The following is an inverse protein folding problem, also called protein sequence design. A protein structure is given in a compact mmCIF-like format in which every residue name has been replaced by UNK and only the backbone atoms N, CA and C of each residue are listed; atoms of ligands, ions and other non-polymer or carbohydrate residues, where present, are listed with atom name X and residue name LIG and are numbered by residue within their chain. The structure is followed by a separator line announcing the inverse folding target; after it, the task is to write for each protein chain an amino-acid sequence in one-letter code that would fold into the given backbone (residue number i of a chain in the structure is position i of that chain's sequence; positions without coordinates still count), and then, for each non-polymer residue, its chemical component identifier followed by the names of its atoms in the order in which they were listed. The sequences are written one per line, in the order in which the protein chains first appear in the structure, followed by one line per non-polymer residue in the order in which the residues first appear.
data_IF_454679076165
#
_entry.id   IF_454679076165
#
_cell.length_a   1.000
_cell.length_b   1.000
_cell.length_c   1.000
_cell.angle_alpha   90.00
_cell.angle_beta   90.00
_cell.angle_gamma   90.00
#
_symmetry.space_group_name_H-M   'P 1'
#
loop_
_entity.id
_entity.type
_entity.pdbx_description
1 polymer ?
#
# COMPACT_ATOMS: atom_id res chain seq x y z
N UNK A 1 -12.06 -8.82 24.47
CA UNK A 1 -11.13 -9.77 24.77
C UNK A 1 -9.75 -9.00 23.32
N UNK A 2 -8.27 -9.13 23.86
CA UNK A 2 -7.39 -8.33 22.68
C UNK A 2 -7.17 -9.28 21.80
N UNK A 3 -7.03 -8.57 20.49
CA UNK A 3 -7.45 -9.27 19.31
C UNK A 3 -6.08 -10.14 19.34
N UNK A 4 -6.02 -11.32 18.47
CA UNK A 4 -5.13 -12.89 18.61
C UNK A 4 -3.55 -12.13 17.56
N UNK A 5 -2.75 -12.78 17.88
CA UNK A 5 -1.61 -12.39 17.46
C UNK A 5 -1.83 -12.85 16.08
N UNK A 6 -1.04 -12.13 15.02
CA UNK A 6 -0.64 -13.01 13.91
C UNK A 6 -1.78 -12.41 12.72
N UNK A 7 -2.54 -11.19 13.15
CA UNK A 7 -3.34 -10.61 12.20
C UNK A 7 -3.03 -9.71 11.38
N UNK A 8 -1.61 -9.47 11.56
CA UNK A 8 -0.93 -8.13 10.31
C UNK A 8 -0.21 -8.67 9.72
N UNK A 9 -0.30 -8.68 8.24
CA UNK A 9 0.69 -8.42 7.42
C UNK A 9 2.34 -8.52 7.67
N UNK A 10 3.32 -9.77 7.03
CA UNK A 10 4.76 -9.41 7.98
C UNK A 10 5.20 -8.80 6.61
N UNK A 11 6.04 -7.87 7.30
CA UNK A 11 7.14 -7.31 5.61
C UNK A 11 7.69 -8.15 4.94
N UNK A 12 8.29 -9.61 5.10
CA UNK A 12 8.88 -10.34 4.45
C UNK A 12 7.70 -11.25 3.12
N UNK A 13 6.46 -11.07 3.43
CA UNK A 13 5.20 -11.56 2.40
C UNK A 13 5.61 -11.62 1.12
N UNK A 14 5.77 -12.23 0.46
CA UNK A 14 5.80 -12.49 -0.94
C UNK A 14 3.81 -12.11 -1.56
N UNK A 15 3.77 -11.05 -2.72
CA UNK A 15 3.03 -10.80 -3.49
C UNK A 15 1.61 -11.61 -3.25
N UNK A 16 1.47 -13.04 -3.32
CA UNK A 16 0.69 -13.60 -3.47
C UNK A 16 0.17 -13.97 -1.69
N UNK A 17 0.74 -13.97 -1.11
CA UNK A 17 1.02 -14.41 0.63
C UNK A 17 -0.02 -12.88 1.31
N UNK A 18 0.94 -11.48 0.19
CA UNK A 18 0.04 -10.39 0.61
C UNK A 18 -0.94 -10.21 0.28
N UNK A 19 -1.59 -10.14 -1.19
CA UNK A 19 -3.28 -10.82 -1.40
C UNK A 19 -3.68 -11.51 -0.93
N UNK A 20 -3.50 -12.77 -0.55
CA UNK A 20 -4.45 -13.41 0.11
C UNK A 20 -4.19 -12.91 1.45
N UNK A 21 -3.41 -12.97 2.20
CA UNK A 21 -4.03 -11.53 3.51
C UNK A 21 -5.02 -10.85 3.48
N UNK A 22 -5.07 -9.80 2.25
CA UNK A 22 -5.93 -8.76 2.79
C UNK A 22 -6.92 -9.15 1.89
N UNK A 23 -7.10 -10.33 0.81
CA UNK A 23 -8.41 -10.58 0.28
C UNK A 23 -9.32 -11.26 1.69
N UNK A 24 -8.45 -12.35 2.39
CA UNK A 24 -8.71 -12.65 3.75
C UNK A 24 -9.88 -11.44 4.33
N UNK A 25 -9.61 -10.73 4.67
CA UNK A 25 -10.06 -9.23 5.40
C UNK A 25 -10.97 -8.24 4.56
N UNK A 26 -11.24 -8.98 2.88
CA UNK A 26 -12.62 -8.21 2.12
C UNK A 26 -12.08 -6.91 1.24
N UNK A 27 -10.23 -7.24 1.13
CA UNK A 27 -9.72 -6.10 0.13
C UNK A 27 -9.05 -6.93 -1.00
N UNK A 28 -9.90 -5.95 -2.17
CA UNK A 28 -8.84 -6.38 -3.58
C UNK A 28 -7.37 -5.99 -3.71
N UNK A 29 -6.70 -6.60 -4.61
CA UNK A 29 -5.91 -6.05 -5.31
C UNK A 29 -5.19 -4.86 -5.03
N UNK A 30 -6.23 -3.80 -6.30
CA UNK A 30 -6.36 -2.62 -6.04
C UNK A 30 -6.45 -1.79 -4.74
N UNK A 31 -6.97 -2.32 -3.81
CA UNK A 31 -7.34 -1.52 -2.72
C UNK A 31 -5.93 -2.11 -1.60
N UNK A 32 -5.12 -2.94 -1.57
CA UNK A 32 -4.20 -3.19 -1.11
C UNK A 32 -3.33 -2.68 -1.66
N UNK A 33 -3.08 -2.56 -2.89
CA UNK A 33 -2.13 -1.94 -3.70
C UNK A 33 -1.93 -0.04 -3.47
N UNK A 34 -3.49 0.34 -3.33
CA UNK A 34 -3.45 1.94 -3.21
C UNK A 34 -3.48 1.84 -1.40
N UNK A 35 -3.76 0.88 -0.23
CA UNK A 35 -3.33 0.79 0.63
C UNK A 35 -1.85 1.36 1.48
N UNK A 36 -1.45 0.66 0.41
CA UNK A 36 0.11 0.97 0.83
C UNK A 36 1.29 1.81 0.31
N UNK A 37 0.27 2.73 -0.57
CA UNK A 37 0.71 4.13 -0.88
C UNK A 37 0.42 5.18 0.20
N UNK A 38 0.16 4.63 1.28
CA UNK A 38 0.70 5.24 2.75
C UNK A 38 2.02 5.56 3.29
N UNK A 39 2.96 4.42 2.34
CA UNK A 39 4.32 4.64 2.76
C UNK A 39 5.29 5.85 1.80
N UNK A 40 4.57 6.51 1.36
CA UNK A 40 4.65 7.84 1.00
C UNK A 40 5.30 8.72 2.11
N UNK A 41 4.35 8.74 3.05
CA UNK A 41 4.35 9.51 4.83
C UNK A 41 5.53 8.71 5.09
N UNK A 42 6.29 9.28 6.00
CA UNK A 42 7.13 8.66 7.00
C UNK A 42 8.79 8.01 6.74
N UNK A 43 8.84 7.33 7.42
CA UNK A 43 11.04 6.76 7.68
C UNK A 43 11.39 5.95 6.02
N UNK A 44 10.04 5.41 5.37
CA UNK A 44 10.39 4.38 4.46
C UNK A 44 10.98 5.53 3.10
N UNK A 45 11.00 6.46 2.74
CA UNK A 45 12.33 6.95 2.19
C UNK A 45 11.17 7.03 0.66
N UNK A 46 10.41 6.88 0.24
CA UNK A 46 9.68 7.37 -0.88
C UNK A 46 9.65 8.16 -1.16
N UNK A 47 9.45 9.91 -0.58
CA UNK A 47 9.97 11.23 -1.24
C UNK A 47 9.60 12.01 0.61
N UNK A 48 8.80 13.26 0.22
CA UNK A 48 9.11 14.03 1.34
C UNK A 48 8.14 13.33 2.92
N UNK A 49 8.58 13.02 3.66
CA UNK A 49 7.97 12.01 4.97
C UNK A 49 6.68 13.14 5.24
N UNK A 50 6.98 14.08 5.16
CA UNK A 50 5.24 14.56 5.91
C UNK A 50 4.71 15.01 4.66
N UNK A 51 4.51 14.88 3.51
CA UNK A 51 3.72 14.97 2.34
C UNK A 51 2.88 14.00 2.00
N UNK A 52 1.74 13.93 1.71
CA UNK A 52 1.02 12.66 1.40
C UNK A 52 1.17 13.02 -0.38
N UNK A 53 1.64 12.21 -0.68
CA UNK A 53 1.67 12.70 -2.27
C UNK A 53 1.63 10.91 -2.94
N UNK A 54 1.89 10.92 -4.47
CA UNK A 54 2.20 9.71 -5.21
C UNK A 54 3.98 9.42 -5.27
N UNK A 55 4.71 9.59 -4.33
CA UNK A 55 6.11 9.36 -4.86
C UNK A 55 5.99 8.12 -4.42
N UNK A 56 5.92 7.35 -3.67
CA UNK A 56 6.03 5.99 -3.44
C UNK A 56 5.87 5.09 -4.46
N UNK A 57 4.22 5.22 -5.48
CA UNK A 57 4.34 5.08 -6.80
C UNK A 57 5.21 5.30 -7.72
N UNK A 58 6.12 5.95 -7.66
CA UNK A 58 6.47 6.65 -9.00
C UNK A 58 7.91 5.81 -8.48
N UNK A 59 8.46 6.00 -7.08
CA UNK A 59 9.66 5.61 -7.13
C UNK A 59 9.51 3.84 -7.09
N UNK A 60 8.60 3.42 -6.73
CA UNK A 60 8.36 1.97 -7.51
C UNK A 60 8.62 1.52 -8.58
N UNK A 61 8.48 2.46 -9.68
CA UNK A 61 9.05 2.39 -11.42
C UNK A 61 10.38 2.50 -11.96
N UNK A 62 11.14 3.59 -10.55
CA UNK A 62 12.12 3.69 -11.07
C UNK A 62 13.68 2.44 -11.34
N UNK A 63 14.26 2.52 -12.08
CA UNK A 63 15.20 1.82 -12.54
C UNK A 63 16.78 2.27 -12.42
N UNK A 64 17.58 1.95 -11.66
CA UNK A 64 17.56 0.92 -11.00
C UNK A 64 16.87 0.68 -10.05
N UNK A 65 16.86 0.80 -8.61
CA UNK A 65 16.12 0.42 -7.44
C UNK A 65 16.81 1.79 -6.47
N UNK A 66 16.41 2.92 -6.17
CA UNK A 66 17.03 3.99 -5.71
C UNK A 66 17.51 3.66 -4.04
N UNK A 67 18.32 4.13 -3.53
CA UNK A 67 19.28 3.60 -2.28
C UNK A 67 19.15 5.64 -1.43
N UNK A 68 18.93 5.47 -0.19
CA UNK A 68 18.98 6.64 0.38
C UNK A 68 19.96 6.54 1.68
N UNK A 69 20.85 7.46 1.13
CA UNK A 69 22.11 6.83 2.25
C UNK A 69 22.76 5.88 2.50
N UNK A 70 22.70 5.41 1.68
CA UNK A 70 23.18 3.64 1.12
C UNK A 70 22.32 2.84 2.22
N UNK A 71 21.05 2.97 2.44
CA UNK A 71 20.14 1.86 3.14
C UNK A 71 19.15 1.75 1.64
N UNK A 72 18.74 0.78 1.09
CA UNK A 72 16.85 0.14 0.34
C UNK A 72 16.20 1.36 0.83
N UNK A 73 15.16 1.95 0.02
CA UNK A 73 14.21 2.52 -0.22
C UNK A 73 13.04 1.72 0.10
N UNK A 74 12.14 1.56 1.13
CA UNK A 74 10.85 0.66 0.94
C UNK A 74 10.85 -0.59 1.81
N UNK A 75 10.34 -1.31 2.08
CA UNK A 75 10.67 -2.73 2.49
C UNK A 75 10.40 -4.14 0.96
N UNK A 76 10.91 -5.32 1.59
CA UNK A 76 10.55 -6.34 0.56
C UNK A 76 9.45 -6.74 -0.09
N UNK A 77 8.01 -6.17 0.98
CA UNK A 77 6.57 -6.23 0.39
C UNK A 77 6.51 -5.10 -0.74
N UNK A 78 6.92 -3.99 -0.23
CA UNK A 78 6.41 -2.82 -1.07
C UNK A 78 7.01 -3.58 -3.13
N UNK A 79 8.13 -4.07 -2.87
CA UNK A 79 8.78 -3.86 -4.13
C UNK A 79 8.41 -5.35 -4.65
N UNK A 80 7.78 -6.51 -3.68
CA UNK A 80 7.70 -7.27 -4.45
C UNK A 80 5.81 -7.15 -4.99
N UNK A 81 5.44 -6.04 -4.92
CA UNK A 81 4.24 -5.34 -5.88
C UNK A 81 4.91 -5.12 -7.68
N UNK A 82 6.02 -4.78 -7.19
CA UNK A 82 6.46 -4.12 -8.67
C UNK A 82 6.59 -5.90 -9.57
N UNK A 83 6.44 -7.22 -8.90
CA UNK A 83 6.63 -8.57 -9.63
C UNK A 83 5.65 -9.18 -10.04
N UNK A 84 4.67 -8.81 -9.56
CA UNK A 84 2.85 -9.00 -10.06
C UNK A 84 2.48 -8.20 -11.44
N UNK A 85 2.29 -8.35 -12.43
CA UNK A 85 1.49 -7.77 -13.12
C UNK A 85 -0.02 -7.02 -12.66
N UNK A 86 -1.13 -7.05 -12.15
CA UNK A 86 -2.21 -7.18 -12.31
C UNK A 86 -1.52 -5.90 -10.62
N UNK A 87 -0.59 -5.93 -9.81
CA UNK A 87 -0.26 -4.68 -9.13
C UNK A 87 0.38 -4.06 -9.72
N UNK A 88 1.08 -4.12 -10.72
CA UNK A 88 1.75 -2.79 -11.57
C UNK A 88 1.21 -2.36 -12.10
N UNK A 89 -0.24 -2.14 -12.93
CA UNK A 89 -0.67 -1.94 -14.21
C UNK A 89 -1.63 -0.89 -12.51
N UNK A 90 -1.45 -1.37 -11.16
CA UNK A 90 -2.38 -0.44 -10.46
C UNK A 90 -0.86 1.07 -10.05
N UNK A 91 -0.02 0.32 -10.05
CA UNK A 91 1.45 1.06 -9.61
C UNK A 91 1.12 2.38 -10.61
N UNK A 92 1.44 1.95 -11.94
CA UNK A 92 1.15 2.62 -12.97
C UNK A 92 0.69 3.83 -13.33
N UNK A 93 -1.06 3.21 -12.60
CA UNK A 93 -1.84 4.33 -12.68
C UNK A 93 -1.80 5.51 -11.70
N UNK A 94 -2.07 4.89 -10.21
CA UNK A 94 -1.72 6.02 -9.18
C UNK A 94 -0.62 6.87 -9.10
N UNK A 95 1.05 6.32 -10.20
CA UNK A 95 1.95 6.93 -10.71
C UNK A 95 1.80 8.54 -11.46
N UNK A 96 0.62 7.50 -12.66
CA UNK A 96 0.59 8.77 -13.33
C UNK A 96 -0.63 9.71 -12.86
N UNK A 97 -1.45 9.47 -12.53
CA UNK A 97 -2.82 10.08 -11.50
C UNK A 97 -2.56 10.13 -9.80
N UNK A 98 -2.68 11.39 -9.70
CA UNK A 98 -2.03 11.51 -7.79
C UNK A 98 -3.88 11.80 -7.62
N UNK A 99 -4.77 12.55 -8.23
CA UNK A 99 -5.83 12.41 -7.97
C UNK A 99 -6.74 11.31 -8.10
N UNK A 100 -6.60 10.45 -8.64
CA UNK A 100 -6.80 9.03 -8.97
C UNK A 100 -6.65 8.47 -7.78
N UNK A 101 -5.51 8.31 -7.32
CA UNK A 101 -4.62 8.02 -6.15
C UNK A 101 -5.56 8.40 -5.03
N UNK A 102 -5.60 9.36 -4.85
CA UNK A 102 -6.19 10.19 -3.45
C UNK A 102 -7.30 9.65 -3.38
N UNK A 103 -8.13 9.93 -4.49
CA UNK A 103 -9.21 8.79 -4.23
C UNK A 103 -9.80 7.52 -3.96
N UNK A 104 -9.13 6.74 -4.67
CA UNK A 104 -8.82 5.71 -4.32
C UNK A 104 -8.89 4.91 -2.82
N UNK A 105 -7.95 6.18 -2.53
CA UNK A 105 -7.11 6.05 -1.17
C UNK A 105 -8.20 5.86 0.09
N UNK A 106 -8.84 7.13 -0.13
CA UNK A 106 -10.13 7.72 0.70
C UNK A 106 -10.91 6.33 0.93
N UNK A 107 -11.28 5.65 -0.04
CA UNK A 107 -12.47 5.36 -0.38
C UNK A 107 -11.67 3.68 0.46
N UNK A 108 -10.45 3.43 -0.29
CA UNK A 108 -10.29 2.13 0.84
C UNK A 108 -9.84 2.10 2.13
N UNK A 109 -9.53 3.14 2.55
CA UNK A 109 -8.54 3.55 4.15
C UNK A 109 -10.58 3.76 4.77
N UNK A 110 -11.23 4.45 4.34
CA UNK A 110 -12.77 4.53 4.78
C UNK A 110 -13.47 3.05 4.89
N UNK A 111 -12.65 2.58 3.82
CA UNK A 111 -13.35 1.03 4.17
C UNK A 111 -12.55 0.23 5.59
N UNK A 112 -11.24 0.49 5.22
CA UNK A 112 -10.40 -0.27 6.52
C UNK A 112 -10.98 -0.10 7.83
N UNK A 113 -10.97 1.42 8.64
CA UNK A 113 -10.96 2.43 9.37
C UNK A 113 -13.10 1.55 9.75
N UNK A 114 -13.40 1.21 8.89
CA UNK A 114 -15.52 1.07 9.43
C UNK A 114 -15.24 -0.68 9.11
N UNK A 115 -14.18 -1.50 8.98
CA UNK A 115 -14.38 -2.77 9.16
C UNK A 115 -14.63 -3.08 10.32
N UNK A 116 -15.43 -4.12 10.32
CA UNK A 116 -16.39 -4.73 11.89
C UNK A 116 -17.15 -3.72 12.24
N UNK A 117 -17.29 -2.68 12.35
CA UNK A 117 -18.32 -1.44 12.62
C UNK A 117 -19.95 -2.16 12.78
N UNK A 118 -20.83 -1.41 12.78
CA UNK A 118 -21.87 -1.52 12.73
C UNK A 118 -22.66 -0.28 13.36
N UNK A 119 -23.20 -0.28 12.36
CA UNK A 119 -23.87 1.52 12.57
C UNK A 119 -25.09 1.56 12.93
N UNK A 120 -26.24 2.38 13.66
CA UNK A 120 -27.46 2.40 13.84
C UNK A 120 -27.81 3.43 12.68
N UNK A 121 -28.95 2.86 12.22
CA UNK A 121 -29.54 3.85 11.48
C UNK A 121 -30.69 4.51 12.40
N UNK A 122 -30.71 6.02 11.90
CA UNK A 122 -31.47 7.05 12.53
C UNK A 122 -32.70 6.65 12.68
#
# INVERSE_FOLDING_TARGET
TADPTGKLPEETLDVVALKTSFGKKGFSTQEMVVLSGAHTIGGKGFGNPNAFDNAYFKVLLEKPRPTSSGMPIGLPTDWALTEDDECLRWIDIYAEDEDKFFADFRDAYTKLVNSGASWRTA
#
